data_IF_174279179547
#
_entry.id   IF_174279179547
#
_cell.length_a   1.000
_cell.length_b   1.000
_cell.length_c   1.000
_cell.angle_alpha   90.00
_cell.angle_beta   90.00
_cell.angle_gamma   90.00
#
_symmetry.space_group_name_H-M   'P 1'
#
loop_
_entity.id
_entity.type
_entity.pdbx_description
1 polymer ?
#
# COMPACT_ATOMS: atom_id res chain seq x y z
N UNK A 1 -42.92 -39.14 8.38
CA UNK A 1 -42.53 -38.30 7.84
C UNK A 1 -41.90 -36.60 7.69
N UNK A 2 -42.25 -36.31 8.89
CA UNK A 2 -41.53 -35.47 9.46
C UNK A 2 -40.31 -34.93 10.01
N UNK A 3 -40.01 -36.06 10.32
CA UNK A 3 -38.58 -36.11 10.63
C UNK A 3 -38.05 -36.04 9.86
N UNK A 4 -38.08 -36.64 8.40
CA UNK A 4 -37.40 -36.38 6.97
C UNK A 4 -37.30 -35.40 6.41
N UNK A 5 -38.11 -34.54 6.00
CA UNK A 5 -38.80 -33.31 5.72
C UNK A 5 -37.60 -32.37 6.33
N UNK A 6 -37.61 -32.57 7.84
CA UNK A 6 -36.63 -31.39 9.06
C UNK A 6 -35.10 -31.53 8.48
N UNK A 7 -34.64 -32.94 8.69
CA UNK A 7 -33.64 -33.17 7.83
C UNK A 7 -32.74 -32.44 6.27
N UNK A 8 -33.80 -32.64 5.69
CA UNK A 8 -33.64 -32.22 4.52
C UNK A 8 -33.47 -30.89 4.44
N UNK A 9 -34.59 -30.32 5.22
CA UNK A 9 -34.57 -28.74 5.52
C UNK A 9 -33.12 -27.97 6.25
N UNK A 10 -32.41 -28.74 7.25
CA UNK A 10 -31.30 -28.42 7.67
C UNK A 10 -30.48 -28.32 6.39
N UNK A 11 -30.37 -29.47 5.93
CA UNK A 11 -29.47 -29.85 4.55
C UNK A 11 -29.14 -28.42 3.95
N UNK A 12 -30.31 -27.95 3.35
CA UNK A 12 -30.67 -27.09 2.46
C UNK A 12 -30.01 -25.89 3.02
N UNK A 13 -30.20 -25.18 4.58
CA UNK A 13 -29.58 -24.44 5.14
C UNK A 13 -28.35 -23.91 5.49
N UNK A 14 -27.48 -25.54 4.96
CA UNK A 14 -26.18 -25.40 5.09
C UNK A 14 -25.32 -25.43 3.49
N UNK A 15 -26.29 -25.68 2.75
CA UNK A 15 -25.76 -25.33 0.90
C UNK A 15 -25.88 -24.03 1.01
N UNK A 16 -26.43 -23.21 1.90
CA UNK A 16 -26.11 -21.71 1.62
C UNK A 16 -25.16 -20.57 1.98
N UNK A 17 -24.37 -21.51 2.62
CA UNK A 17 -23.15 -20.74 3.29
C UNK A 17 -21.69 -20.64 2.68
N UNK A 18 -22.24 -21.42 1.80
CA UNK A 18 -20.21 -21.29 0.49
C UNK A 18 -20.55 -19.59 -0.09
N UNK A 19 -20.57 -19.24 0.54
CA UNK A 19 -19.93 -17.51 -0.17
C UNK A 19 -18.93 -17.89 -1.17
N UNK A 20 -18.53 -17.40 -1.88
CA UNK A 20 -17.65 -17.55 -2.98
C UNK A 20 -16.87 -16.59 -2.36
N UNK A 21 -15.73 -16.89 -2.34
CA UNK A 21 -14.56 -15.87 -2.08
C UNK A 21 -14.40 -14.91 -3.37
N UNK A 22 -14.81 -13.78 -2.99
CA UNK A 22 -14.91 -12.62 -4.13
C UNK A 22 -13.40 -12.49 -4.18
N UNK A 23 -12.50 -12.75 -5.45
CA UNK A 23 -11.14 -12.96 -5.35
C UNK A 23 -11.27 -11.10 -5.62
N UNK A 24 -10.27 -10.26 -5.11
CA UNK A 24 -10.89 -9.09 -5.12
C UNK A 24 -9.94 -8.69 -6.55
N UNK A 25 -10.50 -7.62 -7.45
CA UNK A 25 -10.09 -7.65 -8.91
C UNK A 25 -8.47 -6.18 -8.58
N UNK A 26 -8.01 -6.74 -9.52
CA UNK A 26 -6.66 -6.24 -9.61
C UNK A 26 -6.55 -4.64 -9.15
N UNK A 27 -7.71 -3.95 -9.98
CA UNK A 27 -7.79 -2.28 -9.46
C UNK A 27 -7.82 -2.61 -7.21
N UNK A 28 -8.85 -3.23 -7.23
CA UNK A 28 -9.20 -3.17 -5.96
C UNK A 28 -8.14 -3.27 -5.15
N UNK A 29 -7.58 -4.59 -5.23
CA UNK A 29 -5.93 -4.86 -4.85
C UNK A 29 -5.06 -3.85 -4.58
N UNK A 30 -5.06 -3.09 -5.60
CA UNK A 30 -4.17 -1.85 -5.89
C UNK A 30 -4.27 -1.30 -5.15
N UNK A 31 -5.75 -0.41 -5.10
CA UNK A 31 -6.00 0.08 -3.92
C UNK A 31 -5.79 0.33 -2.69
N UNK A 32 -6.32 -1.30 -1.63
CA UNK A 32 -6.02 -1.71 -1.04
C UNK A 32 -4.41 -1.46 -0.59
N UNK A 33 -3.43 -1.66 -1.38
CA UNK A 33 -1.96 -1.78 -1.14
C UNK A 33 -1.48 0.25 -0.95
N UNK A 34 -2.04 0.83 -1.94
CA UNK A 34 -2.07 2.17 -1.55
C UNK A 34 -2.70 2.66 -0.74
N UNK A 35 -3.66 2.35 -0.10
CA UNK A 35 -4.16 2.73 1.53
C UNK A 35 -3.36 2.41 2.24
N UNK A 36 -2.99 1.22 2.37
CA UNK A 36 -1.84 0.35 3.39
C UNK A 36 -0.58 1.36 3.44
N UNK A 37 -0.14 1.53 2.20
CA UNK A 37 1.39 2.18 2.02
C UNK A 37 0.63 3.43 2.27
N UNK A 38 -0.04 4.35 2.43
CA UNK A 38 0.12 6.15 2.87
C UNK A 38 -0.23 5.78 4.40
N UNK A 39 -1.59 5.06 4.42
CA UNK A 39 -0.91 5.04 6.36
C UNK A 39 -0.10 4.65 7.03
N UNK A 40 1.16 3.28 6.41
CA UNK A 40 2.22 3.85 6.88
C UNK A 40 2.95 4.70 6.88
N UNK A 41 3.33 5.38 5.71
CA UNK A 41 4.01 6.70 5.58
C UNK A 41 3.43 7.80 6.58
N UNK A 42 1.81 7.97 6.72
CA UNK A 42 1.37 8.86 7.47
C UNK A 42 1.95 8.64 9.26
N UNK A 43 2.11 7.76 9.32
CA UNK A 43 2.10 6.81 10.38
C UNK A 43 4.12 6.34 11.36
N UNK A 44 4.41 6.94 9.90
CA UNK A 44 5.97 6.83 10.17
C UNK A 44 6.65 5.42 10.41
N UNK A 45 5.12 4.74 10.23
CA UNK A 45 5.79 3.29 9.82
C UNK A 45 7.05 2.97 8.51
N UNK A 46 8.13 3.57 7.90
CA UNK A 46 8.61 3.37 7.28
C UNK A 46 9.36 1.87 7.21
N UNK A 47 9.22 1.27 8.28
CA UNK A 47 9.62 0.18 7.83
C UNK A 47 8.28 -1.12 7.21
N UNK A 48 7.25 -0.66 7.55
CA UNK A 48 5.99 -1.28 6.97
C UNK A 48 5.98 -0.87 5.94
N UNK A 49 6.16 0.49 5.24
CA UNK A 49 5.90 1.00 3.88
C UNK A 49 7.06 0.46 2.90
N UNK A 50 7.99 -0.21 3.44
CA UNK A 50 9.66 -0.85 2.91
C UNK A 50 9.13 -2.31 2.57
N UNK A 51 8.00 -2.64 3.24
CA UNK A 51 7.67 -3.97 2.94
C UNK A 51 7.17 -4.40 1.89
N UNK A 52 6.08 -3.01 1.32
CA UNK A 52 5.10 -2.90 -0.12
C UNK A 52 6.33 -2.55 -1.40
N UNK A 53 7.39 -1.79 -0.98
CA UNK A 53 8.39 -1.93 -2.34
C UNK A 53 9.01 -3.29 -2.46
N UNK A 54 8.98 -3.43 -4.03
CA UNK A 54 9.42 -4.60 -4.94
C UNK A 54 10.71 -5.33 -4.56
N UNK A 55 10.68 -6.67 -4.14
CA UNK A 55 11.45 -7.49 -3.27
C UNK A 55 12.64 -7.30 -4.03
N UNK A 56 12.88 -7.17 -5.37
CA UNK A 56 14.12 -6.71 -6.21
C UNK A 56 14.43 -5.67 -5.67
N UNK A 57 14.02 -4.48 -6.11
CA UNK A 57 14.58 -3.30 -5.40
C UNK A 57 14.77 -3.22 -3.83
N UNK A 58 14.39 -3.64 -3.21
CA UNK A 58 14.48 -4.22 -1.77
C UNK A 58 15.95 -4.45 -1.82
N UNK A 59 16.68 -6.02 -2.69
CA UNK A 59 17.60 -6.17 -2.36
C UNK A 59 18.89 -5.09 -3.25
N UNK A 60 18.37 -5.21 -4.27
CA UNK A 60 19.12 -4.59 -5.63
C UNK A 60 19.67 -3.08 -4.44
N UNK A 61 18.99 -1.77 -3.71
CA UNK A 61 18.93 -1.46 -2.85
C UNK A 61 18.46 -1.17 -1.07
N UNK A 62 19.29 -1.68 -0.66
CA UNK A 62 18.82 -2.35 1.03
C UNK A 62 18.56 -1.04 1.46
N UNK A 63 18.09 -0.79 2.70
CA UNK A 63 18.11 0.38 3.70
C UNK A 63 18.82 0.30 4.67
N UNK A 64 19.66 0.65 5.21
CA UNK A 64 19.97 0.30 6.93
C UNK A 64 19.62 1.02 7.67
N UNK A 65 20.05 0.63 9.00
CA UNK A 65 18.95 0.90 10.49
C UNK A 65 19.14 2.77 10.51
N UNK A 66 20.30 3.20 9.65
CA UNK A 66 20.65 4.78 9.83
C UNK A 66 19.82 5.07 8.80
N UNK A 67 19.61 4.67 7.75
CA UNK A 67 18.31 5.31 6.57
C UNK A 67 16.85 5.32 7.32
N UNK A 68 16.84 4.13 8.04
CA UNK A 68 14.93 4.41 8.67
C UNK A 68 15.12 4.67 10.17
N UNK A 69 16.46 5.30 10.66
CA UNK A 69 16.64 6.56 12.21
C UNK A 69 16.56 7.83 11.38
N UNK A 70 17.01 8.32 10.02
CA UNK A 70 16.27 9.86 9.21
C UNK A 70 15.17 9.56 9.41
N UNK A 71 14.43 8.54 8.84
CA UNK A 71 13.17 8.97 8.85
C UNK A 71 12.45 9.20 10.12
N UNK A 72 12.48 8.69 11.33
CA UNK A 72 12.28 8.94 12.57
C UNK A 72 12.38 10.31 13.03
N UNK A 73 13.21 10.84 12.61
CA UNK A 73 13.67 12.49 12.31
C UNK A 73 12.52 13.21 11.98
N UNK A 74 11.01 12.92 11.40
CA UNK A 74 10.45 13.86 10.61
C UNK A 74 9.08 13.13 10.99
N UNK A 75 8.58 13.86 11.40
CA UNK A 75 6.60 13.72 10.76
C UNK A 75 5.70 14.07 9.98
N UNK A 76 5.20 13.21 9.59
CA UNK A 76 4.08 13.81 8.76
C UNK A 76 2.98 14.23 8.75
N UNK A 77 3.34 15.26 8.39
CA UNK A 77 1.49 16.12 8.50
C UNK A 77 0.79 16.39 7.45
N UNK A 78 0.68 15.12 6.56
CA UNK A 78 0.01 15.07 5.15
C UNK A 78 0.13 14.39 4.26
N UNK A 79 -0.45 13.42 3.20
CA UNK A 79 -0.41 12.98 2.81
C UNK A 79 -1.59 12.72 1.76
N UNK A 80 -1.48 13.57 0.18
CA UNK A 80 -2.46 13.89 -0.05
C UNK A 80 -1.97 12.85 -1.46
N UNK A 81 -2.74 12.77 -2.42
CA UNK A 81 -3.08 12.17 -3.41
C UNK A 81 -3.51 13.21 -4.51
N UNK A 82 -2.73 13.98 -5.46
CA UNK A 82 -3.14 14.91 -6.67
C UNK A 82 -3.54 14.23 -7.94
N UNK A 83 -3.63 12.94 -8.25
CA UNK A 83 -3.80 11.99 -8.89
C UNK A 83 -3.03 11.18 -9.54
N UNK A 84 -3.49 10.31 -10.96
CA UNK A 84 -2.86 9.55 -11.25
C UNK A 84 -3.06 8.94 -12.80
N UNK A 85 -2.22 8.19 -13.65
CA UNK A 85 -2.87 7.13 -14.92
C UNK A 85 -1.77 5.79 -14.43
N UNK A 86 -2.48 5.52 -15.57
CA UNK A 86 -1.69 3.98 -15.69
C UNK A 86 -1.11 4.12 -17.20
N UNK A 87 0.36 3.87 -17.05
CA UNK A 87 1.46 3.76 -18.16
C UNK A 87 1.03 2.71 -19.20
N UNK A 88 1.14 3.00 -20.23
CA UNK A 88 1.45 1.88 -21.13
C UNK A 88 1.90 0.30 -21.01
N UNK A 89 2.87 0.46 -20.42
CA UNK A 89 3.66 -1.08 -19.64
C UNK A 89 2.58 -1.71 -18.65
N UNK A 90 1.08 -0.95 -18.08
CA UNK A 90 0.30 -1.50 -17.17
C UNK A 90 0.70 -0.93 -15.84
N UNK A 91 1.94 -0.01 -15.52
CA UNK A 91 2.06 0.19 -14.30
C UNK A 91 1.11 1.37 -14.21
N UNK A 92 1.21 1.81 -12.60
CA UNK A 92 0.01 2.83 -12.47
C UNK A 92 0.88 3.86 -11.48
N UNK A 93 1.12 4.74 -11.81
CA UNK A 93 1.74 6.07 -11.25
C UNK A 93 0.95 6.72 -10.22
N UNK A 94 0.76 7.61 -9.51
CA UNK A 94 0.58 8.74 -8.70
C UNK A 94 1.30 9.79 -8.22
N UNK A 95 0.79 10.54 -8.04
CA UNK A 95 1.79 12.25 -8.14
C UNK A 95 0.76 12.47 -6.62
N UNK A 96 2.05 12.43 -5.69
CA UNK A 96 1.76 12.63 -3.77
C UNK A 96 2.39 13.77 -3.49
N UNK A 97 1.72 15.06 -2.79
CA UNK A 97 2.02 15.72 -1.60
C UNK A 97 2.08 15.52 -0.59
N UNK A 98 3.87 15.66 0.00
CA UNK A 98 3.60 14.82 1.29
C UNK A 98 4.17 15.97 2.04
N UNK A 99 2.97 16.70 3.21
CA UNK A 99 3.66 17.43 4.19
C UNK A 99 5.00 17.18 5.16
N UNK A 100 5.64 17.50 5.73
CA UNK A 100 7.12 17.19 5.98
C UNK A 100 7.15 17.59 7.21
N UNK A 101 7.46 17.40 8.49
CA UNK A 101 7.56 18.52 9.70
C UNK A 101 8.75 17.70 9.98
N UNK A 102 9.83 18.96 10.56
CA UNK A 102 11.61 18.05 11.08
C UNK A 102 11.24 18.24 12.72
N UNK A 103 11.40 17.41 13.47
CA UNK A 103 11.11 17.02 15.00
C UNK A 103 11.78 18.06 15.73
N UNK A 104 12.85 18.69 15.16
CA UNK A 104 13.76 19.09 16.21
C UNK A 104 13.38 20.20 16.14
N UNK A 105 13.38 21.19 14.64
CA UNK A 105 13.01 22.38 14.39
C UNK A 105 11.88 22.78 14.09
N UNK A 106 10.95 22.47 14.27
CA UNK A 106 9.60 22.29 14.08
C UNK A 106 8.95 23.01 12.63
N UNK A 107 10.02 23.06 11.62
CA UNK A 107 9.85 23.51 10.36
C UNK A 107 9.12 22.67 9.56
N UNK A 108 8.34 23.07 8.86
CA UNK A 108 7.59 22.50 7.94
C UNK A 108 7.42 23.19 6.44
N UNK A 109 7.70 21.55 5.78
CA UNK A 109 7.93 21.89 4.23
C UNK A 109 7.13 20.90 3.43
N UNK A 110 6.81 21.04 2.37
CA UNK A 110 5.56 20.02 1.59
C UNK A 110 7.22 19.44 0.04
N UNK A 111 6.74 18.28 0.07
CA UNK A 111 7.53 17.41 -0.93
C UNK A 111 6.91 16.66 -2.03
N UNK A 112 7.39 16.62 -3.19
CA UNK A 112 6.34 16.07 -4.36
C UNK A 112 7.46 14.78 -4.35
N UNK A 113 6.39 13.69 -4.54
CA UNK A 113 6.79 12.21 -4.47
C UNK A 113 5.66 11.68 -5.47
N UNK A 114 6.32 10.83 -6.41
CA UNK A 114 5.72 9.71 -7.20
C UNK A 114 5.96 8.59 -7.12
N UNK A 115 4.59 7.99 -6.80
CA UNK A 115 4.35 6.36 -6.60
C UNK A 115 4.44 5.44 -8.28
N UNK A 116 5.04 4.70 -8.02
CA UNK A 116 4.96 3.49 -9.53
C UNK A 116 4.82 2.35 -9.10
N UNK A 117 3.55 1.50 -9.16
CA UNK A 117 3.26 0.71 -8.88
C UNK A 117 3.30 -0.27 -10.04
N UNK A 118 3.53 -1.62 -10.17
CA UNK A 118 3.81 -2.75 -10.92
C UNK A 118 3.35 -3.87 -10.19
N UNK A 119 2.50 -4.73 -11.27
CA UNK A 119 1.79 -5.93 -11.00
C UNK A 119 2.43 -7.03 -11.54
N UNK A 120 3.24 -8.20 -10.36
CA UNK A 120 3.34 -8.92 -10.68
C UNK A 120 2.82 -10.26 -11.19
N UNK A 121 2.81 -11.06 -12.19
CA UNK A 121 1.86 -11.88 -12.71
C UNK A 121 1.80 -13.23 -11.53
N UNK A 122 3.36 -13.31 -10.84
CA UNK A 122 4.10 -14.89 -10.30
C UNK A 122 3.28 -14.72 -9.11
N UNK A 123 3.56 -13.42 -7.86
CA UNK A 123 2.90 -13.14 -6.83
C UNK A 123 1.61 -12.96 -6.78
N UNK A 124 0.88 -12.75 -8.13
CA UNK A 124 -0.48 -11.81 -8.11
C UNK A 124 -0.56 -11.12 -6.99
N UNK A 125 -0.14 -9.87 -6.97
CA UNK A 125 0.09 -8.92 -6.17
C UNK A 125 0.71 -7.87 -6.93
N UNK A 126 0.43 -6.35 -6.20
CA UNK A 126 0.93 -5.20 -6.96
C UNK A 126 2.39 -4.51 -5.92
N UNK A 127 3.44 -4.14 -6.30
CA UNK A 127 4.67 -3.85 -5.75
C UNK A 127 4.85 -2.48 -6.04
N UNK A 128 5.38 -1.69 -5.01
CA UNK A 128 6.06 0.18 -5.15
C UNK A 128 7.37 -0.18 -5.83
N UNK A 129 7.65 0.34 -7.35
CA UNK A 129 8.79 -0.15 -7.45
C UNK A 129 9.80 1.22 -7.67
N UNK A 130 9.58 2.55 -6.79
CA UNK A 130 9.84 3.92 -6.72
C UNK A 130 10.82 3.90 -5.15
N UNK A 131 10.63 2.74 -4.58
CA UNK A 131 11.00 2.96 -3.04
C UNK A 131 10.34 3.88 -2.43
N UNK A 132 10.69 4.61 -1.26
CA UNK A 132 10.23 5.52 -0.31
C UNK A 132 10.12 6.48 -0.56
N UNK A 133 9.90 7.99 -0.46
CA UNK A 133 10.17 8.69 -0.80
C UNK A 133 11.46 9.66 -0.03
N UNK A 134 12.47 10.32 -1.00
CA UNK A 134 12.96 11.38 -0.47
C UNK A 134 12.11 12.58 0.19
N UNK A 135 12.25 12.37 1.73
CA UNK A 135 11.30 13.50 2.66
C UNK A 135 12.89 14.70 2.71
N UNK A 136 13.64 14.88 1.95
CA UNK A 136 14.64 15.68 2.31
C UNK A 136 14.88 16.72 1.21
N UNK A 137 13.91 15.96 0.00
CA UNK A 137 14.69 17.01 -1.41
C UNK A 137 13.42 18.11 -1.25
N UNK A 138 14.29 19.35 -1.25
CA UNK A 138 13.99 20.47 -2.01
C UNK A 138 13.35 20.97 -3.16
N UNK A 139 12.66 20.25 -4.02
CA UNK A 139 12.73 20.55 -5.16
C UNK A 139 10.88 21.01 -5.54
#
# INVERSE_FOLDING_TARGET
>A
MSRLLLRCLLLCCLALVAGCPKSASKGTALEELQYAYSAAVRWGDFEGAWNLVDPKVRQEQPLTDIDFSRYKQVQISGYRDLGGTTLGNGEVVRDIEIGVVNRHTLAERTVRYRERWRYDEAAKTWWLVGGLPDLWDER
#
